data_IF_259023294168
#
_entry.id   IF_259023294168
#
_cell.length_a   1.000
_cell.length_b   1.000
_cell.length_c   1.000
_cell.angle_alpha   90.00
_cell.angle_beta   90.00
_cell.angle_gamma   90.00
#
_symmetry.space_group_name_H-M   'P 1'
#
loop_
_entity.id
_entity.type
_entity.pdbx_description
1 polymer ?
#
# COMPACT_ATOMS: atom_id res chain seq x y z
N UNK A 1 43.39 28.59 -14.28
CA UNK A 1 42.18 28.32 -14.10
C UNK A 1 41.61 27.44 -13.28
N UNK A 2 41.47 27.47 -11.81
CA UNK A 2 41.07 26.30 -11.38
C UNK A 2 39.32 25.92 -11.28
N UNK A 3 38.92 24.87 -12.36
CA UNK A 3 37.20 24.41 -11.81
C UNK A 3 37.23 23.77 -10.19
N UNK A 4 36.48 24.93 -10.04
CA UNK A 4 35.86 24.76 -8.72
C UNK A 4 34.61 23.54 -8.37
N UNK A 5 34.38 22.63 -8.21
CA UNK A 5 33.27 21.18 -8.25
C UNK A 5 32.90 21.42 -7.04
N UNK A 6 31.70 22.18 -7.35
CA UNK A 6 30.62 22.57 -6.03
C UNK A 6 29.83 21.34 -5.68
N UNK A 7 30.80 20.56 -4.74
CA UNK A 7 29.90 19.81 -3.82
C UNK A 7 28.92 19.78 -3.43
N UNK A 8 27.94 19.52 -4.19
CA UNK A 8 26.33 19.62 -3.15
C UNK A 8 26.00 18.73 -2.16
N UNK A 9 26.30 20.01 -0.64
CA UNK A 9 26.48 19.20 0.57
C UNK A 9 25.27 18.97 1.05
N UNK A 10 25.55 17.66 1.35
CA UNK A 10 24.39 17.18 1.77
C UNK A 10 24.34 17.87 3.18
N UNK A 11 23.26 18.55 3.35
CA UNK A 11 23.11 18.62 5.03
C UNK A 11 22.13 17.70 5.75
N UNK A 12 22.77 17.20 6.78
CA UNK A 12 21.91 16.42 7.99
C UNK A 12 20.84 17.00 8.03
N UNK A 13 19.70 15.98 8.11
CA UNK A 13 18.84 16.21 8.58
C UNK A 13 18.16 17.42 9.99
N UNK A 14 17.67 18.02 9.85
CA UNK A 14 17.34 19.23 10.98
C UNK A 14 16.89 17.89 11.88
N UNK A 15 17.43 18.31 13.76
CA UNK A 15 17.05 17.29 14.67
C UNK A 15 15.67 17.83 14.98
N UNK A 16 14.80 16.31 15.30
CA UNK A 16 13.53 16.59 15.57
C UNK A 16 13.42 17.81 17.05
N UNK A 17 11.71 18.04 17.03
CA UNK A 17 11.66 19.00 18.30
C UNK A 17 11.86 17.63 19.84
N UNK A 18 12.38 18.45 20.75
CA UNK A 18 12.39 17.43 21.58
C UNK A 18 10.93 16.91 22.67
N UNK A 19 10.89 16.09 23.17
CA UNK A 19 9.68 15.87 24.08
C UNK A 19 9.15 16.98 24.23
N UNK A 20 9.91 17.69 25.46
CA UNK A 20 9.13 18.71 25.89
C UNK A 20 8.48 19.32 25.07
N UNK A 21 9.11 20.21 23.94
CA UNK A 21 8.15 21.02 22.96
C UNK A 21 7.44 20.29 22.60
N UNK A 22 7.09 19.16 22.16
CA UNK A 22 6.12 18.25 21.64
C UNK A 22 4.81 18.15 22.54
N UNK A 23 5.37 18.09 23.47
CA UNK A 23 4.01 18.05 24.50
C UNK A 23 3.26 19.32 24.72
N UNK A 24 4.66 20.30 25.07
CA UNK A 24 3.69 21.77 25.01
C UNK A 24 3.08 22.44 23.97
N UNK A 25 3.70 22.13 22.57
CA UNK A 25 2.96 22.15 21.18
C UNK A 25 3.79 21.43 20.01
N UNK A 26 2.40 20.37 19.76
CA UNK A 26 2.99 19.26 19.09
C UNK A 26 2.77 19.63 17.40
N UNK A 27 2.41 21.04 17.45
CA UNK A 27 2.33 21.21 15.71
C UNK A 27 3.70 21.18 15.30
N UNK A 28 5.21 21.81 15.49
CA UNK A 28 6.37 21.91 15.05
C UNK A 28 6.89 20.57 14.73
N UNK A 29 6.15 19.50 15.21
CA UNK A 29 6.84 18.16 15.50
C UNK A 29 6.17 17.61 14.62
N UNK A 30 5.03 18.01 14.34
CA UNK A 30 4.29 17.28 12.81
C UNK A 30 4.71 17.56 12.01
N UNK A 31 4.88 18.94 11.52
CA UNK A 31 5.46 19.51 10.50
C UNK A 31 6.77 19.11 10.07
N UNK A 32 7.60 18.73 10.97
CA UNK A 32 9.14 18.11 10.96
C UNK A 32 8.61 16.72 10.56
N UNK A 33 7.76 16.07 11.20
CA UNK A 33 7.33 14.66 10.32
C UNK A 33 6.71 14.81 8.95
N UNK A 34 6.30 15.78 8.36
CA UNK A 34 5.95 15.99 7.71
C UNK A 34 7.27 16.41 6.45
N UNK A 35 7.64 16.86 6.68
CA UNK A 35 9.31 17.40 6.18
C UNK A 35 9.90 15.99 5.65
N UNK A 36 10.13 15.04 6.88
CA UNK A 36 10.35 13.70 6.48
C UNK A 36 9.63 12.68 5.62
N UNK A 37 8.36 13.06 5.75
CA UNK A 37 7.37 11.78 4.52
C UNK A 37 7.67 12.22 3.46
N UNK A 38 7.88 13.43 3.09
CA UNK A 38 7.99 13.93 2.01
C UNK A 38 9.39 13.45 1.30
N UNK A 39 10.44 13.94 1.75
CA UNK A 39 11.61 13.50 1.61
C UNK A 39 11.67 11.71 1.35
N UNK A 40 11.12 11.42 1.88
CA UNK A 40 11.04 9.72 1.77
C UNK A 40 10.30 9.45 1.09
N UNK A 41 9.02 10.17 -0.10
CA UNK A 41 7.92 10.25 -0.86
C UNK A 41 8.37 11.29 -1.50
N UNK A 42 10.21 11.33 -1.92
CA UNK A 42 10.05 12.29 -2.97
C UNK A 42 10.59 11.64 -4.52
N UNK A 43 10.14 12.84 -5.73
CA UNK A 43 10.52 12.37 -6.88
C UNK A 43 12.06 12.60 -7.25
N UNK A 44 12.84 12.72 -6.46
CA UNK A 44 14.30 12.55 -6.29
C UNK A 44 14.47 10.51 -6.23
N UNK A 45 13.68 10.05 -5.57
CA UNK A 45 13.45 8.77 -5.64
C UNK A 45 12.91 7.95 -6.96
N UNK A 46 12.23 8.71 -7.74
CA UNK A 46 11.50 8.10 -8.85
C UNK A 46 12.44 7.74 -9.85
N UNK A 47 13.36 9.13 -10.07
CA UNK A 47 14.30 9.05 -11.11
C UNK A 47 15.30 7.77 -10.73
N UNK A 48 16.05 7.55 -9.78
CA UNK A 48 17.51 6.72 -9.62
C UNK A 48 16.98 5.60 -9.67
N UNK A 49 17.69 4.44 -10.43
CA UNK A 49 17.87 3.22 -10.85
C UNK A 49 17.52 1.93 -9.09
N UNK A 50 18.76 2.82 -8.05
CA UNK A 50 18.53 2.23 -6.91
C UNK A 50 18.25 3.38 -5.91
N UNK A 51 17.12 3.05 -5.24
CA UNK A 51 17.05 4.20 -3.91
C UNK A 51 18.32 3.59 -2.71
N UNK A 52 18.75 4.92 -2.67
CA UNK A 52 19.94 4.67 -2.27
C UNK A 52 19.90 4.41 -0.81
N UNK A 53 19.10 3.62 -0.28
CA UNK A 53 18.14 2.98 1.06
C UNK A 53 19.50 2.87 1.98
N UNK A 54 21.08 3.46 1.65
CA UNK A 54 21.89 3.10 2.35
C UNK A 54 21.91 4.43 2.94
N UNK A 55 21.45 6.01 2.38
CA UNK A 55 21.94 6.99 3.14
C UNK A 55 20.63 7.54 3.97
N UNK A 56 19.75 6.49 4.38
CA UNK A 56 18.79 6.65 5.39
C UNK A 56 19.42 6.25 6.90
N UNK A 57 20.18 6.97 7.22
CA UNK A 57 21.00 6.68 8.52
C UNK A 57 20.10 5.88 9.83
N UNK A 58 20.85 4.82 10.89
CA UNK A 58 20.05 4.42 11.91
C UNK A 58 19.34 5.71 12.25
N UNK A 59 20.11 6.74 13.13
CA UNK A 59 20.01 8.17 13.34
C UNK A 59 18.85 8.91 12.89
N UNK A 60 18.74 9.04 11.43
CA UNK A 60 17.27 9.37 10.59
C UNK A 60 16.45 8.92 11.35
N UNK A 61 16.60 7.43 11.23
CA UNK A 61 15.25 6.10 11.46
C UNK A 61 14.83 6.65 12.84
N UNK A 62 15.53 6.73 13.62
CA UNK A 62 15.02 6.44 15.32
C UNK A 62 14.82 8.55 15.63
N UNK A 63 15.47 9.33 15.23
CA UNK A 63 14.52 10.64 15.26
C UNK A 63 13.22 10.60 14.53
N UNK A 64 13.13 9.97 13.68
CA UNK A 64 11.57 9.91 12.54
C UNK A 64 10.58 9.42 13.47
N UNK A 65 11.05 7.63 13.72
CA UNK A 65 10.45 6.98 14.41
C UNK A 65 9.63 7.95 16.35
N UNK A 66 11.13 7.92 16.55
CA UNK A 66 11.14 8.65 18.01
C UNK A 66 10.06 10.14 17.84
N UNK A 67 9.97 10.42 17.39
CA UNK A 67 9.15 11.89 16.52
C UNK A 67 7.48 11.59 16.51
N UNK A 68 7.75 10.53 15.66
CA UNK A 68 6.07 9.96 15.19
C UNK A 68 5.17 9.35 17.20
N UNK A 69 6.38 8.43 17.70
CA UNK A 69 6.17 7.79 18.54
C UNK A 69 5.64 9.26 19.83
N UNK A 70 6.46 10.27 20.01
CA UNK A 70 5.98 11.37 20.84
C UNK A 70 4.83 12.11 20.60
N UNK A 71 4.36 12.77 19.00
CA UNK A 71 3.62 12.90 18.49
C UNK A 71 2.54 12.53 18.89
N UNK A 72 2.32 11.29 18.23
CA UNK A 72 0.99 10.03 18.86
C UNK A 72 0.66 10.08 20.72
N UNK A 73 2.04 9.85 20.71
CA UNK A 73 2.15 9.60 22.70
C UNK A 73 1.13 11.09 23.17
N UNK A 74 1.18 12.21 22.63
CA UNK A 74 0.87 13.08 23.38
C UNK A 74 -0.32 13.96 22.86
N UNK A 75 -0.51 13.58 21.46
CA UNK A 75 -2.28 13.67 20.62
C UNK A 75 -3.01 12.83 20.89
N UNK A 76 -2.81 11.34 21.89
CA UNK A 76 -4.07 10.64 21.94
C UNK A 76 -5.28 10.64 22.33
N UNK A 77 -5.32 11.91 22.92
CA UNK A 77 -6.56 11.90 23.55
C UNK A 77 -7.31 13.31 23.15
N UNK A 78 -6.72 13.78 22.21
CA UNK A 78 -7.16 15.16 21.37
C UNK A 78 -6.75 16.30 22.60
N UNK A 79 -6.10 16.30 22.98
CA UNK A 79 -5.53 17.37 24.11
C UNK A 79 -4.70 18.66 23.47
N UNK A 80 -4.58 18.75 22.61
CA UNK A 80 -4.43 19.76 21.38
C UNK A 80 -5.38 20.97 21.77
N UNK A 81 -5.29 22.02 21.91
CA UNK A 81 -6.23 22.87 21.95
C UNK A 81 -6.60 23.11 20.25
N UNK A 82 -6.44 22.88 19.32
CA UNK A 82 -7.04 22.64 17.52
C UNK A 82 -8.05 21.22 17.73
N UNK A 83 -7.79 20.33 18.53
CA UNK A 83 -8.79 19.30 18.61
C UNK A 83 -8.40 18.72 17.10
N UNK A 84 -7.63 18.68 16.05
CA UNK A 84 -7.04 18.41 14.85
C UNK A 84 -6.00 17.69 14.47
N UNK A 85 -5.20 18.10 15.16
CA UNK A 85 -4.09 17.44 15.64
C UNK A 85 -4.00 16.18 16.13
N UNK A 86 -4.06 15.18 15.86
CA UNK A 86 -4.40 14.00 16.39
C UNK A 86 -3.71 12.35 15.30
N UNK A 87 -3.41 11.27 15.36
CA UNK A 87 -3.45 10.09 14.91
C UNK A 87 -3.81 10.34 13.35
N UNK A 88 -5.00 10.52 13.19
CA UNK A 88 -5.97 11.19 11.73
C UNK A 88 -5.44 11.89 10.83
N UNK A 89 -4.96 12.95 11.61
CA UNK A 89 -4.05 13.92 10.85
C UNK A 89 -2.86 13.60 10.42
N UNK A 90 -2.19 12.76 11.30
CA UNK A 90 -1.07 11.91 10.54
C UNK A 90 -1.48 10.95 9.70
N UNK A 91 -2.33 9.84 9.85
CA UNK A 91 -3.03 9.24 8.67
C UNK A 91 -2.89 10.16 7.22
N UNK A 92 -3.53 10.95 7.41
CA UNK A 92 -4.50 11.59 6.15
C UNK A 92 -2.78 12.36 5.45
N UNK A 93 -2.06 13.04 6.69
CA UNK A 93 -1.01 13.62 5.70
C UNK A 93 -0.10 12.44 5.03
N UNK A 94 -0.01 11.29 5.38
CA UNK A 94 0.70 10.14 4.78
C UNK A 94 0.20 10.08 3.77
N UNK A 95 -1.32 9.53 3.81
CA UNK A 95 -2.25 9.12 2.88
C UNK A 95 -1.62 9.92 1.22
N UNK A 96 -1.55 11.34 2.03
CA UNK A 96 -1.32 12.66 0.92
C UNK A 96 -0.36 12.34 0.10
N UNK A 97 0.99 12.41 0.78
CA UNK A 97 2.10 12.41 0.88
C UNK A 97 2.36 11.17 -0.74
N UNK A 98 1.91 9.95 -0.38
CA UNK A 98 2.38 8.63 -1.16
C UNK A 98 1.12 8.96 -2.21
N UNK A 99 -0.21 9.52 -2.26
CA UNK A 99 -0.82 10.06 -3.34
C UNK A 99 -0.35 10.82 -4.71
N UNK A 100 0.82 11.81 -4.03
CA UNK A 100 1.37 12.68 -4.53
C UNK A 100 2.76 12.26 -5.02
N UNK A 101 3.50 11.16 -4.65
CA UNK A 101 4.14 10.49 -4.92
C UNK A 101 3.87 9.46 -6.38
N UNK A 102 2.75 8.57 -6.19
CA UNK A 102 2.33 8.04 -7.21
C UNK A 102 1.82 9.51 -8.55
N UNK A 103 1.53 10.14 -8.49
CA UNK A 103 1.14 11.09 -9.44
C UNK A 103 2.17 11.70 -10.20
N UNK A 104 3.53 11.53 -9.42
CA UNK A 104 5.12 11.57 -10.39
C UNK A 104 5.41 10.21 -11.10
N UNK A 105 4.93 9.15 -10.32
CA UNK A 105 5.24 7.84 -11.11
C UNK A 105 4.60 7.91 -12.58
N UNK A 106 2.93 7.91 -12.80
CA UNK A 106 2.30 8.46 -13.56
C UNK A 106 3.63 9.25 -14.98
N UNK A 107 3.87 10.68 -14.39
CA UNK A 107 4.23 10.98 -15.38
C UNK A 107 5.67 10.22 -15.80
N UNK A 108 6.42 9.51 -15.28
CA UNK A 108 7.29 9.02 -15.45
C UNK A 108 6.71 7.43 -16.37
N UNK A 109 5.99 7.08 -16.22
CA UNK A 109 5.64 5.89 -16.99
C UNK A 109 5.26 6.46 -18.46
N UNK A 110 4.18 7.41 -18.08
CA UNK A 110 3.96 8.31 -19.50
C UNK A 110 4.80 8.49 -20.46
N UNK A 111 5.91 8.98 -19.78
CA UNK A 111 7.43 9.62 -20.64
C UNK A 111 7.95 8.30 -21.16
N UNK A 112 7.65 6.99 -20.99
CA UNK A 112 8.69 6.35 -21.47
C UNK A 112 7.63 5.70 -22.78
N UNK A 113 6.94 6.18 -23.45
CA UNK A 113 6.00 5.90 -24.72
C UNK A 113 6.97 6.76 -25.89
N UNK A 114 7.66 7.94 -25.66
CA UNK A 114 8.27 8.87 -26.28
C UNK A 114 9.43 8.25 -27.14
N UNK A 115 9.87 7.41 -26.99
CA UNK A 115 11.21 6.59 -26.89
C UNK A 115 11.09 5.59 -28.43
N UNK A 116 11.04 7.14 -29.82
CA UNK A 116 11.24 6.58 -31.11
C UNK A 116 12.81 6.58 -31.46
N UNK A 117 13.42 5.64 -31.15
CA UNK A 117 15.06 5.72 -31.72
C UNK A 117 15.56 3.94 -31.62
N UNK A 118 16.44 3.64 -32.70
CA UNK A 118 16.96 2.28 -33.26
C UNK A 118 17.52 1.38 -32.34
N UNK A 119 17.85 2.30 -31.09
CA UNK A 119 18.52 1.19 -30.32
C UNK A 119 17.67 1.49 -28.81
N UNK A 120 16.87 2.03 -28.65
CA UNK A 120 15.82 1.87 -27.76
C UNK A 120 14.99 0.73 -27.94
N UNK A 121 14.78 0.25 -26.07
CA UNK A 121 13.71 -0.85 -25.94
C UNK A 121 12.21 -0.37 -26.67
N UNK A 122 11.98 -1.60 -27.71
CA UNK A 122 10.33 -1.38 -28.17
C UNK A 122 9.17 -0.31 -27.12
N UNK A 123 8.11 0.35 -27.46
CA UNK A 123 7.43 1.20 -26.47
C UNK A 123 7.04 0.22 -25.78
N UNK A 124 6.46 -1.22 -25.84
CA UNK A 124 5.54 -2.02 -24.87
C UNK A 124 6.70 -2.10 -23.68
N UNK A 125 7.81 -2.79 -24.43
CA UNK A 125 8.93 -2.85 -23.12
C UNK A 125 9.25 -1.70 -22.51
N UNK A 126 9.99 -0.49 -22.63
CA UNK A 126 9.94 0.46 -22.07
C UNK A 126 8.31 1.22 -21.33
N UNK A 127 7.78 0.78 -21.37
CA UNK A 127 6.33 1.26 -20.55
C UNK A 127 6.51 0.14 -19.31
N UNK A 128 6.54 -0.99 -19.59
CA UNK A 128 6.37 -2.22 -18.53
C UNK A 128 7.89 -1.92 -17.55
N UNK A 129 8.90 -1.76 -18.25
CA UNK A 129 10.07 -1.72 -17.15
C UNK A 129 10.01 -0.57 -16.50
N UNK A 130 9.42 0.61 -16.96
CA UNK A 130 9.41 1.32 -16.56
C UNK A 130 8.21 1.27 -15.27
N UNK A 131 7.10 0.85 -15.54
CA UNK A 131 5.78 0.21 -14.54
C UNK A 131 6.53 -0.22 -13.49
N UNK A 132 7.23 -1.85 -13.79
CA UNK A 132 8.05 -2.81 -12.92
C UNK A 132 8.70 -1.76 -12.25
N UNK A 133 9.51 -0.91 -12.37
CA UNK A 133 11.07 -0.93 -11.36
C UNK A 133 10.28 0.52 -10.81
N UNK A 134 9.27 1.22 -10.78
CA UNK A 134 8.60 2.48 -10.55
C UNK A 134 8.05 1.70 -9.14
N UNK A 135 7.09 0.08 -9.30
CA UNK A 135 6.62 -0.54 -8.32
C UNK A 135 7.56 -1.26 -7.29
N UNK A 136 9.02 -1.36 -7.73
CA UNK A 136 9.60 -2.15 -6.67
C UNK A 136 10.36 -1.12 -5.94
N UNK A 137 10.65 -0.07 -6.99
CA UNK A 137 11.34 1.45 -5.84
C UNK A 137 9.61 2.11 -4.58
N UNK A 138 8.63 1.83 -5.25
CA UNK A 138 7.55 1.87 -4.49
C UNK A 138 7.38 1.27 -3.10
N UNK A 139 7.38 0.19 -3.27
CA UNK A 139 7.49 -1.14 -2.33
C UNK A 139 8.44 -1.02 -1.62
N UNK A 140 9.56 -0.27 -1.57
CA UNK A 140 11.04 -0.37 -0.62
C UNK A 140 10.69 1.14 -0.15
N UNK A 141 10.16 1.81 -0.68
CA UNK A 141 9.50 3.21 0.05
C UNK A 141 8.17 2.73 0.83
N UNK A 142 7.36 1.92 1.12
CA UNK A 142 6.04 1.66 1.53
C UNK A 142 6.61 0.65 2.46
N UNK A 143 7.43 -0.52 2.96
CA UNK A 143 8.30 -1.34 3.90
C UNK A 143 8.79 0.31 4.86
N UNK A 144 9.65 1.40 4.92
CA UNK A 144 10.23 1.94 5.12
C UNK A 144 9.22 2.63 5.93
N UNK A 145 8.41 2.89 5.37
CA UNK A 145 7.13 3.96 6.10
C UNK A 145 6.02 3.15 6.87
N UNK A 146 5.67 1.65 6.40
CA UNK A 146 5.08 1.20 7.42
C UNK A 146 6.24 0.76 8.46
N UNK A 147 7.66 0.47 8.53
CA UNK A 147 8.10 0.55 10.00
C UNK A 147 8.64 1.83 10.55
N UNK A 148 8.11 3.11 10.35
CA UNK A 148 8.76 4.23 10.72
C UNK A 148 7.15 4.87 11.43
N UNK A 149 5.77 4.70 10.92
CA UNK A 149 4.76 4.72 11.17
C UNK A 149 4.07 3.48 12.03
N UNK A 150 4.85 2.43 12.33
CA UNK A 150 4.46 1.11 13.20
C UNK A 150 3.48 1.51 14.09
N UNK A 151 4.16 2.22 14.93
CA UNK A 151 3.97 3.04 16.37
C UNK A 151 1.98 3.60 16.00
N UNK A 152 1.69 4.77 14.78
CA UNK A 152 0.27 4.94 14.15
C UNK A 152 -0.32 3.97 14.00
N UNK A 153 0.45 2.87 12.98
CA UNK A 153 -0.36 1.47 12.59
C UNK A 153 -0.66 0.69 13.98
N UNK A 154 -0.34 0.38 14.81
CA UNK A 154 -0.75 -0.69 15.68
C UNK A 154 -1.67 0.00 17.18
N UNK A 155 -1.84 1.41 17.16
CA UNK A 155 -2.24 2.22 18.23
C UNK A 155 -3.80 3.32 17.91
N UNK A 156 -3.29 3.48 16.52
CA UNK A 156 -4.61 4.49 16.08
C UNK A 156 -5.26 3.69 14.89
N UNK A 157 -4.78 3.33 13.93
CA UNK A 157 -5.30 2.77 12.58
C UNK A 157 -5.95 1.33 12.81
N UNK A 158 -5.47 0.43 13.58
CA UNK A 158 -6.08 -0.76 14.23
C UNK A 158 -7.21 -0.11 15.19
N UNK A 159 -6.98 0.82 16.04
CA UNK A 159 -8.25 0.89 16.58
C UNK A 159 -9.32 1.70 16.24
N UNK A 160 -9.02 2.56 14.75
CA UNK A 160 -10.03 2.79 13.94
C UNK A 160 -10.93 1.46 13.04
N UNK A 161 -10.11 0.83 12.55
CA UNK A 161 -10.51 -0.76 11.85
C UNK A 161 -11.48 -1.29 12.62
N UNK A 162 -10.45 -1.56 13.88
CA UNK A 162 -11.67 -2.55 15.00
C UNK A 162 -13.10 -1.66 15.58
N UNK A 163 -13.18 -0.29 15.00
CA UNK A 163 -14.38 0.35 15.18
C UNK A 163 -15.08 0.77 14.29
N UNK A 164 -14.90 -0.28 13.10
CA UNK A 164 -15.48 0.01 11.70
C UNK A 164 -15.47 1.26 10.91
N UNK A 165 -14.23 1.93 11.13
CA UNK A 165 -14.39 3.24 9.99
C UNK A 165 -14.10 2.76 8.83
N UNK A 166 -15.08 3.05 7.87
CA UNK A 166 -15.01 2.67 6.71
C UNK A 166 -13.84 3.54 5.25
N UNK A 167 -12.56 4.53 6.06
CA UNK A 167 -12.57 4.90 5.20
C UNK A 167 -10.43 4.74 5.85
N UNK A 168 -10.54 3.83 6.76
CA UNK A 168 -9.18 4.08 7.36
C UNK A 168 -8.65 2.51 7.42
N UNK A 169 -7.58 1.93 6.46
CA UNK A 169 -6.65 0.99 6.43
C UNK A 169 -5.79 0.42 6.88
N UNK A 170 -5.38 -0.15 7.35
CA UNK A 170 -3.67 -0.86 7.56
C UNK A 170 -2.70 -0.51 6.87
N UNK A 171 -1.44 0.19 6.93
CA UNK A 171 -0.46 1.08 6.02
C UNK A 171 -0.31 0.20 4.71
N UNK A 172 -0.20 -1.16 5.34
CA UNK A 172 0.96 -2.27 3.95
C UNK A 172 -0.80 -1.85 3.01
N UNK A 173 -1.89 -2.41 3.40
CA UNK A 173 -3.53 -2.36 2.65
C UNK A 173 -3.57 -0.88 1.84
N UNK A 174 -3.40 0.26 2.36
CA UNK A 174 -3.77 1.38 2.19
C UNK A 174 -2.24 1.56 1.09
N UNK A 175 -0.87 1.37 1.14
CA UNK A 175 -0.73 1.37 0.08
C UNK A 175 -0.61 0.90 -1.29
N UNK A 176 -0.83 -0.40 -1.20
CA UNK A 176 -1.54 -0.91 -2.27
C UNK A 176 -2.76 -0.38 -2.79
N UNK A 177 -3.90 -0.26 -2.47
CA UNK A 177 -4.66 0.60 -1.99
C UNK A 177 -4.35 1.75 -3.10
N UNK A 178 -3.98 2.34 -2.29
CA UNK A 178 -3.33 3.79 -3.61
C UNK A 178 -2.71 3.73 -5.10
N UNK A 179 -1.71 2.87 -4.81
CA UNK A 179 -0.97 2.47 -6.15
C UNK A 179 -2.15 1.83 -7.26
N UNK A 180 -3.12 1.00 -6.38
CA UNK A 180 -3.75 0.48 -7.59
C UNK A 180 -5.33 1.72 -8.25
N UNK A 181 -5.50 2.16 -7.21
CA UNK A 181 -6.12 3.49 -7.64
C UNK A 181 -5.54 4.49 -8.65
N UNK A 182 -4.07 4.83 -8.16
CA UNK A 182 -3.58 6.37 -8.28
C UNK A 182 -2.99 5.81 -9.72
N UNK A 183 -2.15 4.62 -9.91
CA UNK A 183 -1.47 3.80 -10.96
C UNK A 183 -2.31 3.63 -11.81
N UNK A 184 -3.39 2.56 -11.10
CA UNK A 184 -4.20 1.67 -12.11
C UNK A 184 -5.71 1.95 -12.69
N UNK A 185 -6.12 3.01 -11.45
CA UNK A 185 -7.49 3.53 -11.61
C UNK A 185 -8.69 2.10 -11.53
N UNK A 186 -8.18 1.21 -10.77
CA UNK A 186 -8.96 0.69 -10.14
C UNK A 186 -9.37 0.96 -8.77
N UNK A 187 -11.01 1.07 -8.63
CA UNK A 187 -11.55 1.46 -7.84
C UNK A 187 -11.92 0.35 -6.82
N UNK A 188 -12.12 0.21 -5.70
CA UNK A 188 -12.77 -0.92 -4.63
C UNK A 188 -13.67 -0.18 -3.90
N UNK A 189 -14.92 -0.36 -3.56
CA UNK A 189 -15.61 -0.74 -4.93
C UNK A 189 -15.93 -0.08 -6.25
N UNK A 190 -16.26 0.12 -7.28
CA UNK A 190 -16.28 -0.02 -8.63
C UNK A 190 -17.16 1.67 -8.30
N UNK A 191 -16.84 2.30 -8.70
CA UNK A 191 -17.55 4.04 -8.01
C UNK A 191 -17.08 5.02 -9.28
N UNK A 192 -17.11 4.39 -10.88
CA UNK A 192 -17.06 5.52 -11.97
C UNK A 192 -15.63 6.25 -12.46
N UNK A 193 -14.83 5.94 -11.18
CA UNK A 193 -14.03 7.36 -11.30
C UNK A 193 -13.21 6.61 -13.19
N UNK A 194 -12.21 8.11 -13.89
CA UNK A 194 -11.93 7.72 -15.13
C UNK A 194 -10.45 6.70 -14.21
N UNK A 195 -10.47 5.83 -15.23
CA UNK A 195 -8.95 5.05 -15.68
C UNK A 195 -7.97 5.90 -15.95
N UNK A 196 -7.10 6.19 -15.18
CA UNK A 196 -5.97 6.66 -15.47
C UNK A 196 -5.35 6.40 -17.01
N UNK A 197 -4.49 7.43 -17.32
CA UNK A 197 -3.65 6.68 -18.87
C UNK A 197 -3.48 5.81 -18.72
N UNK A 198 -2.53 5.00 -17.67
CA UNK A 198 -1.41 4.46 -17.02
C UNK A 198 -1.78 3.26 -16.81
N UNK A 199 -2.75 3.03 -16.70
CA UNK A 199 -3.52 1.25 -16.95
C UNK A 199 -3.88 1.24 -17.99
N UNK A 200 -4.24 1.76 -19.00
CA UNK A 200 -4.23 1.66 -20.42
C UNK A 200 -3.10 1.06 -21.15
N UNK A 201 -2.35 2.06 -21.22
CA UNK A 201 -0.72 2.06 -21.27
C UNK A 201 0.14 0.79 -20.79
N UNK A 202 -0.04 0.21 -19.63
CA UNK A 202 0.74 -0.99 -19.05
C UNK A 202 -0.31 -1.97 -19.62
N UNK A 203 -1.65 -2.15 -19.65
CA UNK A 203 -2.39 -3.41 -20.09
C UNK A 203 -2.12 -3.75 -21.67
N UNK A 204 -2.28 -2.67 -22.39
CA UNK A 204 -1.81 -2.45 -23.90
C UNK A 204 -0.63 -3.08 -24.19
N UNK A 205 0.21 -2.23 -23.36
CA UNK A 205 1.79 -2.59 -23.83
C UNK A 205 2.00 -4.11 -23.72
N UNK A 206 1.26 -4.86 -22.55
CA UNK A 206 1.30 -6.29 -21.91
C UNK A 206 0.96 -6.90 -22.83
N UNK A 207 -0.55 -6.68 -23.71
CA UNK A 207 -1.08 -7.13 -24.36
C UNK A 207 -0.09 -7.78 -25.79
N UNK A 208 0.09 -6.62 -26.15
CA UNK A 208 1.39 -6.13 -27.13
C UNK A 208 2.18 -7.61 -27.52
N UNK A 209 3.16 -7.35 -26.32
CA UNK A 209 4.58 -8.28 -25.54
C UNK A 209 3.83 -9.36 -25.79
N UNK A 210 2.08 -10.09 -25.41
CA UNK A 210 1.97 -11.36 -25.26
C UNK A 210 1.98 -12.02 -26.77
N UNK A 211 0.94 -10.82 -27.79
CA UNK A 211 1.09 -11.43 -28.80
C UNK A 211 1.69 -11.59 -29.62
N UNK A 212 2.90 -10.64 -29.32
CA UNK A 212 4.82 -11.13 -30.52
C UNK A 212 5.52 -12.28 -29.64
N UNK A 213 5.42 -12.93 -28.39
CA UNK A 213 5.86 -13.53 -27.63
C UNK A 213 5.35 -15.05 -28.60
N UNK A 214 3.87 -15.41 -28.94
CA UNK A 214 3.95 -16.52 -29.91
C UNK A 214 4.23 -16.55 -31.20
N UNK A 215 4.65 -15.66 -31.82
CA UNK A 215 5.73 -15.32 -33.07
C UNK A 215 6.60 -15.52 -33.07
N UNK A 216 7.62 -15.42 -32.36
CA UNK A 216 9.13 -15.22 -32.20
C UNK A 216 9.93 -15.92 -31.55
N UNK A 217 10.58 -17.15 -31.84
CA UNK A 217 10.78 -18.26 -31.41
C UNK A 217 12.55 -18.16 -30.98
N UNK A 218 13.15 -17.13 -31.16
CA UNK A 218 14.66 -16.41 -30.77
C UNK A 218 14.68 -15.74 -29.41
N UNK A 219 13.49 -14.24 -29.27
CA UNK A 219 13.93 -13.42 -28.27
C UNK A 219 12.81 -13.61 -27.04
N UNK A 220 12.30 -14.59 -26.73
CA UNK A 220 11.27 -14.61 -25.91
C UNK A 220 11.41 -14.85 -24.47
N UNK A 221 12.45 -14.75 -23.62
CA UNK A 221 12.69 -15.22 -22.76
C UNK A 221 12.67 -13.87 -21.92
N UNK A 222 13.16 -12.87 -22.15
CA UNK A 222 13.16 -11.52 -21.66
C UNK A 222 12.11 -10.79 -21.60
N UNK A 223 10.90 -11.15 -22.51
CA UNK A 223 9.87 -10.25 -23.01
C UNK A 223 8.56 -11.09 -21.86
N UNK A 224 8.70 -12.59 -21.87
CA UNK A 224 7.93 -13.36 -21.24
C UNK A 224 8.62 -12.99 -19.21
N UNK A 225 9.57 -12.35 -19.13
CA UNK A 225 9.84 -12.49 -17.85
C UNK A 225 9.19 -11.09 -17.42
N UNK A 226 8.85 -10.51 -18.19
CA UNK A 226 8.58 -9.09 -17.65
C UNK A 226 7.50 -8.67 -17.95
N UNK A 227 6.80 -9.83 -18.66
CA UNK A 227 5.36 -9.94 -18.47
C UNK A 227 4.47 -10.90 -17.18
N UNK A 228 5.36 -11.51 -16.88
CA UNK A 228 4.95 -12.33 -15.77
C UNK A 228 5.40 -11.48 -14.71
N UNK A 229 6.44 -10.27 -14.90
CA UNK A 229 6.63 -9.81 -13.38
C UNK A 229 5.74 -8.99 -13.48
N UNK A 230 4.74 -8.09 -14.42
CA UNK A 230 3.49 -7.84 -14.21
C UNK A 230 2.09 -7.83 -13.46
N UNK A 231 2.26 -9.56 -14.24
CA UNK A 231 1.13 -10.35 -13.77
C UNK A 231 0.98 -10.64 -12.54
N UNK A 232 2.37 -10.39 -11.99
CA UNK A 232 2.75 -11.45 -10.80
C UNK A 232 2.49 -10.07 -9.30
N UNK A 233 2.84 -9.01 -9.92
CA UNK A 233 2.76 -7.51 -9.40
C UNK A 233 1.21 -7.51 -9.09
N UNK A 234 0.42 -7.25 -10.33
CA UNK A 234 -1.16 -8.04 -10.49
C UNK A 234 -1.91 -8.36 -9.20
N UNK A 235 -1.46 -9.68 -9.34
CA UNK A 235 -1.82 -10.87 -8.64
C UNK A 235 -1.53 -10.26 -6.89
N UNK A 236 -0.44 -10.02 -6.98
CA UNK A 236 -0.23 -9.41 -5.43
C UNK A 236 -1.05 -8.26 -5.24
N UNK A 237 -1.26 -7.80 -5.48
CA UNK A 237 -2.11 -6.08 -5.56
C UNK A 237 -3.81 -6.90 -5.32
N UNK A 238 -3.77 -8.23 -5.84
CA UNK A 238 -5.54 -9.17 -5.80
C UNK A 238 -6.27 -8.60 -7.20
N UNK A 239 -5.58 -7.81 -7.96
CA UNK A 239 -6.14 -7.70 -9.63
C UNK A 239 -5.95 -9.19 -10.20
N UNK A 240 -6.90 -9.30 -10.90
CA UNK A 240 -7.20 -10.30 -12.70
C UNK A 240 -6.78 -9.90 -13.40
N UNK A 241 -6.19 -10.44 -14.17
CA UNK A 241 -6.46 -9.81 -15.87
C UNK A 241 -6.86 -11.02 -16.78
N UNK A 242 -8.30 -10.89 -17.18
CA UNK A 242 -9.01 -11.38 -17.68
C UNK A 242 -9.46 -10.47 -18.81
N UNK A 243 -9.95 -11.39 -20.21
CA UNK A 243 -10.48 -10.27 -20.79
C UNK A 243 -9.36 -9.48 -22.17
N UNK A 244 -8.05 -9.36 -21.53
CA UNK A 244 -7.74 -8.12 -22.05
C UNK A 244 -7.84 -7.01 -20.94
N UNK A 245 -8.54 -6.90 -19.65
CA UNK A 245 -8.94 -6.15 -18.48
C UNK A 245 -8.18 -6.33 -17.20
N UNK A 246 -8.01 -5.43 -16.70
CA UNK A 246 -7.88 -5.69 -15.23
C UNK A 246 -9.11 -5.44 -14.49
N UNK A 247 -9.31 -6.96 -13.65
CA UNK A 247 -10.61 -6.61 -12.89
C UNK A 247 -10.01 -7.12 -11.73
N UNK A 248 -11.02 -6.95 -10.96
CA UNK A 248 -10.86 -7.47 -9.34
C UNK A 248 -11.88 -8.58 -9.24
N UNK A 249 -11.27 -9.79 -8.14
CA UNK A 249 -11.79 -11.11 -8.13
C UNK A 249 -13.67 -10.81 -7.15
N UNK A 250 -14.27 -10.84 -7.50
CA UNK A 250 -15.33 -11.60 -6.93
C UNK A 250 -15.29 -12.10 -5.97
N UNK A 251 -14.63 -11.47 -4.54
CA UNK A 251 -14.94 -12.16 -3.36
C UNK A 251 -16.04 -12.74 -3.27
N UNK A 252 -16.32 -14.01 -3.05
CA UNK A 252 -17.41 -14.76 -2.48
C UNK A 252 -17.69 -14.18 -1.64
N UNK A 253 -19.27 -13.40 -1.18
CA UNK A 253 -18.90 -12.87 0.27
C UNK A 253 -18.64 -13.87 1.25
N UNK A 254 -17.99 -14.44 2.30
CA UNK A 254 -18.09 -14.93 3.29
C UNK A 254 -19.82 -14.58 3.72
N UNK A 255 -20.76 -15.52 3.81
CA UNK A 255 -21.86 -16.14 4.01
C UNK A 255 -22.04 -15.25 5.88
N UNK A 256 -22.08 -13.95 5.32
CA UNK A 256 -22.74 -13.74 7.28
C UNK A 256 -23.72 -14.57 7.56
N UNK A 257 -23.74 -15.28 8.16
CA UNK A 257 -24.79 -16.05 8.72
C UNK A 257 -25.58 -15.22 9.61
N UNK A 258 -26.41 -14.79 9.60
CA UNK A 258 -27.19 -13.90 9.93
C UNK A 258 -27.61 -14.52 11.10
N UNK A 259 -27.76 -13.79 12.18
CA UNK A 259 -28.28 -13.50 13.74
C UNK A 259 -29.23 -14.80 13.92
N UNK A 260 -30.20 -14.62 12.74
CA UNK A 260 -31.15 -15.83 12.83
C UNK A 260 -30.97 -17.21 12.49
N UNK A 261 -29.81 -17.52 11.79
CA UNK A 261 -29.19 -18.84 11.70
C UNK A 261 -27.83 -19.16 12.96
N UNK A 262 -27.28 -18.41 13.67
CA UNK A 262 -26.35 -18.39 14.76
C UNK A 262 -27.26 -19.15 15.41
N UNK A 263 -28.82 -18.31 15.62
CA UNK A 263 -29.91 -19.14 17.08
C UNK A 263 -31.02 -20.04 16.58
N UNK A 264 -30.90 -20.90 14.97
CA UNK A 264 -31.31 -21.93 14.60
C UNK A 264 -29.89 -22.94 14.66
N UNK A 265 -28.92 -22.53 14.70
CA UNK A 265 -28.07 -24.05 14.93
C UNK A 265 -27.78 -24.03 16.78
N UNK A 266 -27.76 -23.08 17.51
CA UNK A 266 -28.13 -23.25 18.79
C UNK A 266 -29.08 -23.89 19.10
N UNK A 267 -30.07 -23.50 18.68
CA UNK A 267 -31.21 -24.11 18.80
C UNK A 267 -31.36 -25.71 18.81
N UNK A 268 -30.93 -26.43 17.55
CA UNK A 268 -30.63 -27.38 16.98
C UNK A 268 -29.58 -27.90 18.04
N UNK A 269 -28.39 -27.84 18.51
CA UNK A 269 -27.96 -28.43 19.72
C UNK A 269 -28.44 -28.96 20.80
N UNK A 270 -29.08 -27.95 21.21
CA UNK A 270 -29.59 -27.68 22.28
C UNK A 270 -30.63 -29.09 22.86
N UNK A 271 -31.40 -29.61 21.41
CA UNK A 271 -32.62 -30.55 21.24
C UNK A 271 -31.60 -32.05 21.41
N UNK A 272 -30.44 -32.83 22.16
CA UNK A 272 -30.40 -33.70 22.33
C UNK A 272 -31.77 -35.06 22.36
N UNK A 273 -31.84 -35.43 21.65
CA UNK A 273 -33.07 -36.63 22.05
C UNK A 273 -32.76 -37.46 23.18
N UNK A 274 -33.75 -37.29 23.64
CA UNK A 274 -34.43 -38.62 24.99
C UNK A 274 -34.17 -39.65 24.29
N UNK A 275 -33.48 -40.33 24.65
CA UNK A 275 -32.96 -42.02 24.95
C UNK A 275 -33.68 -42.79 25.67
N UNK A 276 -35.08 -43.52 25.18
CA UNK A 276 -35.41 -44.77 25.54
C UNK A 276 -34.56 -45.74 26.28
N UNK A 277 -34.49 -45.31 27.46
CA UNK A 277 -33.62 -46.96 28.42
C UNK A 277 -34.75 -46.96 29.89
N UNK A 278 -35.83 -47.09 29.98
CA UNK A 278 -36.29 -47.66 30.91
C UNK A 278 -37.65 -48.91 30.86
N UNK A 279 -37.34 -49.77 30.62
CA UNK A 279 -38.55 -51.03 30.33
C UNK A 279 -37.66 -52.01 30.39
N UNK A 280 -36.88 -52.65 30.86
CA UNK A 280 -36.89 -54.14 30.80
C UNK A 280 -35.80 -54.20 32.10
N UNK A 281 -36.45 -54.69 33.11
CA UNK A 281 -36.39 -55.67 34.18
C UNK A 281 -37.39 -56.19 35.41
N UNK A 282 -38.34 -56.40 34.66
CA UNK A 282 -39.05 -57.24 35.79
C UNK A 282 -39.74 -58.72 35.35
N UNK A 283 -38.83 -59.49 35.18
CA UNK A 283 -39.95 -61.15 35.67
C UNK A 283 -37.90 -61.98 35.75
N UNK A 284 -38.13 -63.16 36.62
CA UNK A 284 -36.99 -64.06 36.78
C UNK A 284 -36.19 -63.53 37.71
N UNK A 285 -36.21 -64.60 38.88
CA UNK A 285 -36.53 -65.55 39.62
C UNK A 285 -36.16 -65.14 41.06
N UNK A 286 -37.00 -66.12 41.88
CA UNK A 286 -36.72 -66.74 43.20
C UNK A 286 -36.48 -65.85 44.57
#
# INVERSE_FOLDING_TARGET
>A
MSQNDGASSFQQPSKPPSRKETRDDPAPTLAWIEDRIAEICSVRQIHHQHVNIAKYTLSAYMDTYTAIHEFCTFTKHGRTASGELNGESLYKRLEAAIKAYCQGVVAVISASQSGESIDVPSVPVAVLSAYSRQRDIFSQICKKVEHMFSFLDRHWIKREVDENKHEVYELRRLHDLIWVKEILGVTWPYQGTPVPPTNFLVVESMRELQQYGENDTNSTGSNEDLVQSVLDTFSSLGLEFVDGGLTVPKVVEPVVETPVEKTIKGARSKLRPVSEEETAHARTQN
#
